data_IF_546283978577
#
_entry.id   IF_546283978577
#
_cell.length_a   1.000
_cell.length_b   1.000
_cell.length_c   1.000
_cell.angle_alpha   90.00
_cell.angle_beta   90.00
_cell.angle_gamma   90.00
#
_symmetry.space_group_name_H-M   'P 1'
#
loop_
_entity.id
_entity.type
_entity.pdbx_description
1 polymer ?
#
# COMPACT_ATOMS: atom_id res chain seq x y z
N UNK A 1 -20.88 -17.70 8.00
CA UNK A 1 -19.65 -16.76 8.91
C UNK A 1 -18.95 -17.85 9.17
N UNK A 2 -17.86 -17.60 8.36
CA UNK A 2 -16.50 -18.09 8.84
C UNK A 2 -15.76 -17.70 9.80
N UNK A 3 -16.32 -18.21 11.08
CA UNK A 3 -15.87 -17.90 12.48
C UNK A 3 -14.10 -18.06 12.28
N UNK A 4 -13.79 -19.23 11.48
CA UNK A 4 -12.61 -18.97 11.55
C UNK A 4 -11.61 -17.82 11.37
N UNK A 5 -12.33 -16.61 10.18
CA UNK A 5 -11.59 -15.38 9.94
C UNK A 5 -11.50 -14.77 11.13
N UNK A 6 -12.46 -14.18 11.75
CA UNK A 6 -12.63 -13.57 12.11
C UNK A 6 -12.00 -14.27 14.06
N UNK A 7 -11.70 -15.34 14.52
CA UNK A 7 -11.31 -15.59 15.39
C UNK A 7 -9.08 -15.31 14.95
N UNK A 8 -8.86 -15.19 13.63
CA UNK A 8 -7.39 -15.51 13.22
C UNK A 8 -7.11 -14.14 13.47
N UNK A 9 -8.19 -13.23 12.92
CA UNK A 9 -8.15 -11.81 13.07
C UNK A 9 -7.97 -11.29 14.75
N UNK A 10 -8.68 -11.64 15.51
CA UNK A 10 -8.79 -11.39 16.71
C UNK A 10 -7.48 -11.87 17.48
N UNK A 11 -6.68 -12.89 17.23
CA UNK A 11 -5.19 -13.71 17.22
C UNK A 11 -4.68 -12.67 16.92
N UNK A 12 -4.54 -12.12 15.23
CA UNK A 12 -3.47 -11.29 14.72
C UNK A 12 -3.29 -10.01 15.97
N UNK A 13 -4.73 -8.81 16.09
CA UNK A 13 -4.57 -8.14 16.76
C UNK A 13 -3.93 -8.44 18.45
N UNK A 14 -3.71 -9.48 19.15
CA UNK A 14 -3.52 -9.76 20.39
C UNK A 14 -1.94 -9.76 20.44
N UNK A 15 -1.36 -10.30 18.98
CA UNK A 15 0.17 -10.71 18.68
C UNK A 15 0.60 -9.81 18.22
N UNK A 16 0.05 -8.42 17.46
CA UNK A 16 0.37 -7.16 17.00
C UNK A 16 -0.62 -5.99 17.44
N UNK A 17 -0.31 -5.76 18.58
CA UNK A 17 -1.74 -4.69 19.23
C UNK A 17 -1.34 -3.52 18.98
N UNK A 18 0.36 -3.28 18.81
CA UNK A 18 0.70 -1.85 17.97
C UNK A 18 0.50 -1.45 16.64
N UNK A 19 -0.12 -2.63 15.65
CA UNK A 19 -0.32 -1.75 14.40
C UNK A 19 -1.48 -1.31 14.00
N UNK A 20 -1.44 -0.84 12.97
CA UNK A 20 -2.83 0.19 12.78
C UNK A 20 -3.53 -1.45 11.90
N UNK A 21 -5.01 -1.18 12.09
CA UNK A 21 -5.87 -1.67 11.46
C UNK A 21 -6.46 -1.08 10.14
N UNK A 22 -6.33 -1.84 8.91
CA UNK A 22 -6.84 -1.10 7.30
C UNK A 22 -7.63 -2.12 6.80
N UNK A 23 -9.02 -1.64 6.81
CA UNK A 23 -10.14 -2.42 5.91
C UNK A 23 -9.98 -2.05 4.61
N UNK A 24 -9.83 -3.46 3.50
CA UNK A 24 -9.40 -3.45 2.05
C UNK A 24 -10.75 -4.08 1.60
N UNK A 25 -11.45 -3.58 0.35
CA UNK A 25 -12.75 -3.97 -0.25
C UNK A 25 -12.27 -3.98 -1.62
N UNK A 26 -11.46 -5.30 -2.09
CA UNK A 26 -11.67 -5.23 -3.55
C UNK A 26 -11.87 -5.57 -4.42
N UNK A 27 -13.86 -5.67 -4.28
CA UNK A 27 -14.78 -5.31 -5.08
C UNK A 27 -15.27 -4.03 -4.72
N UNK A 28 -15.76 -3.72 -6.19
CA UNK A 28 -16.05 -2.42 -5.87
C UNK A 28 -17.92 -2.58 -5.44
N UNK A 29 -17.62 -1.89 -4.15
CA UNK A 29 -18.77 -2.02 -3.11
C UNK A 29 -19.36 -0.64 -3.55
N UNK A 30 -20.40 -1.00 -4.43
CA UNK A 30 -21.31 0.20 -5.24
C UNK A 30 -22.31 1.14 -4.04
N UNK A 31 -21.64 1.92 -3.98
CA UNK A 31 -22.19 3.29 -3.43
C UNK A 31 -22.59 3.04 -1.93
N UNK A 32 -22.34 2.06 -0.92
CA UNK A 32 -23.43 1.85 0.38
C UNK A 32 -22.36 1.70 1.65
N UNK A 33 -21.91 2.58 2.45
CA UNK A 33 -21.01 3.06 3.42
C UNK A 33 -21.32 1.95 4.35
N UNK A 34 -22.04 0.74 4.13
CA UNK A 34 -22.16 -0.52 5.32
C UNK A 34 -22.17 -2.03 4.55
N UNK A 35 -21.23 -1.54 3.57
CA UNK A 35 -20.93 -3.46 3.31
C UNK A 35 -21.08 -4.50 4.16
N UNK A 36 -22.13 -4.96 4.74
CA UNK A 36 -21.81 -6.14 5.65
C UNK A 36 -21.51 -7.45 4.96
N UNK A 37 -20.02 -7.17 5.26
CA UNK A 37 -19.06 -8.51 5.30
C UNK A 37 -18.29 -9.05 5.74
N UNK A 38 -17.07 -10.13 5.41
CA UNK A 38 -16.63 -10.73 6.67
C UNK A 38 -15.22 -10.94 5.91
N UNK A 39 -14.15 -10.72 7.07
CA UNK A 39 -12.77 -10.98 6.64
C UNK A 39 -12.74 -12.51 5.70
N UNK A 40 -11.72 -11.93 4.40
CA UNK A 40 -11.61 -13.08 3.68
C UNK A 40 -10.02 -13.84 4.15
N UNK A 41 -9.28 -12.44 3.73
CA UNK A 41 -7.80 -12.55 3.92
C UNK A 41 -7.44 -11.21 4.77
N UNK A 42 -6.22 -11.96 5.62
CA UNK A 42 -5.70 -11.08 6.95
C UNK A 42 -4.10 -11.12 6.71
N UNK A 43 -3.68 -10.11 6.25
CA UNK A 43 -2.34 -9.83 6.16
C UNK A 43 -1.73 -9.12 7.40
N UNK A 44 -0.07 -9.51 7.25
CA UNK A 44 0.94 -8.39 7.98
C UNK A 44 1.72 -7.50 7.14
N UNK A 45 1.64 -6.24 7.40
CA UNK A 45 2.01 -5.39 6.19
C UNK A 45 2.90 -4.08 6.35
N UNK A 46 3.27 -3.36 5.34
CA UNK A 46 3.54 -2.30 6.33
C UNK A 46 2.88 -1.16 5.35
N UNK A 47 1.89 0.21 5.73
CA UNK A 47 1.66 0.79 4.47
C UNK A 47 2.58 2.37 4.73
N UNK A 48 1.85 3.03 3.65
CA UNK A 48 2.43 4.48 3.47
C UNK A 48 1.02 5.38 3.17
N UNK A 49 1.27 6.49 3.61
CA UNK A 49 -0.32 7.26 2.70
C UNK A 49 0.87 8.78 2.08
N UNK A 50 0.05 8.55 0.78
CA UNK A 50 1.52 9.85 0.05
C UNK A 50 0.04 10.52 -0.91
N UNK A 51 -0.10 11.71 -1.23
CA UNK A 51 -1.11 12.80 -1.73
C UNK A 51 -2.33 12.21 -1.20
N UNK A 52 -2.61 11.26 -0.11
CA UNK A 52 -4.06 10.85 0.38
C UNK A 52 -4.35 9.52 -0.40
N UNK A 53 -3.73 9.01 -1.21
CA UNK A 53 -3.44 7.27 -1.55
C UNK A 53 -2.64 6.48 -0.46
N UNK A 54 -3.21 5.32 -0.19
CA UNK A 54 -2.70 4.08 0.50
C UNK A 54 -1.68 3.26 0.10
N UNK A 55 -0.51 3.22 0.20
CA UNK A 55 0.66 2.12 -0.51
C UNK A 55 0.53 1.26 0.37
N UNK A 56 0.50 -0.17 0.22
CA UNK A 56 1.00 -1.41 0.12
C UNK A 56 2.50 -1.93 0.04
N UNK A 57 2.98 -2.18 1.21
CA UNK A 57 4.63 -2.54 0.97
C UNK A 57 4.59 -4.15 0.46
N UNK A 58 3.67 -4.61 0.76
CA UNK A 58 3.69 -6.06 -0.31
C UNK A 58 3.32 -6.02 -1.91
N UNK A 59 1.95 -5.31 -1.78
CA UNK A 59 1.60 -5.31 -3.02
C UNK A 59 1.84 -4.17 -4.27
N UNK A 60 2.06 -2.61 -3.69
CA UNK A 60 2.47 -1.72 -4.39
C UNK A 60 3.65 -1.23 -4.56
N UNK A 61 4.64 -1.78 -3.63
CA UNK A 61 6.42 -1.14 -3.60
C UNK A 61 6.79 -1.03 -5.39
N UNK A 62 6.23 -1.58 -6.09
CA UNK A 62 6.94 -1.44 -7.75
C UNK A 62 6.09 -0.16 -8.03
N UNK A 63 4.56 0.17 -8.23
CA UNK A 63 4.03 1.04 -8.37
C UNK A 63 4.57 2.38 -8.06
N UNK A 64 4.58 2.26 -6.58
CA UNK A 64 5.30 3.36 -5.74
C UNK A 64 6.45 3.78 -6.40
N UNK A 65 7.43 2.75 -6.53
CA UNK A 65 8.81 3.29 -7.18
C UNK A 65 8.26 3.84 -8.50
N UNK A 66 8.00 3.84 -9.14
CA UNK A 66 7.87 4.42 -10.47
C UNK A 66 7.20 5.71 -10.59
N UNK A 67 6.11 5.62 -9.74
CA UNK A 67 5.44 7.00 -9.78
C UNK A 67 6.39 7.72 -8.45
N UNK A 68 7.21 7.51 -7.72
CA UNK A 68 8.46 8.46 -7.25
C UNK A 68 9.59 8.76 -8.50
N UNK A 69 10.02 7.57 -8.92
CA UNK A 69 10.82 7.82 -10.06
C UNK A 69 10.22 8.77 -11.48
N UNK A 70 9.22 8.70 -11.97
CA UNK A 70 8.44 9.72 -12.80
C UNK A 70 8.32 10.99 -12.62
N UNK A 71 7.81 11.06 -10.70
CA UNK A 71 7.82 12.64 -10.41
C UNK A 71 9.34 13.48 -9.85
N UNK A 72 10.49 12.20 -10.30
CA UNK A 72 12.24 13.10 -10.27
C UNK A 72 12.43 13.62 -11.53
N UNK A 73 11.98 12.80 -12.71
CA UNK A 73 12.27 12.92 -13.95
C UNK A 73 11.33 14.26 -14.04
N UNK A 74 10.08 14.52 -13.96
CA UNK A 74 9.41 15.53 -14.28
C UNK A 74 10.13 16.71 -13.65
N UNK A 75 10.59 16.78 -12.26
CA UNK A 75 11.04 17.63 -11.73
C UNK A 75 12.24 18.73 -12.21
N UNK A 76 12.88 17.36 -12.53
CA UNK A 76 14.77 17.41 -12.70
C UNK A 76 14.71 17.69 -14.48
N UNK A 77 13.85 17.17 -15.50
CA UNK A 77 13.81 17.52 -16.60
C UNK A 77 12.97 17.79 -17.74
N UNK A 78 13.11 18.57 -18.60
CA UNK A 78 11.91 19.02 -19.02
C UNK A 78 11.60 18.35 -20.62
N UNK A 79 12.62 17.44 -20.89
CA UNK A 79 12.87 16.84 -22.65
C UNK A 79 12.70 15.38 -21.98
N UNK A 80 12.09 14.28 -23.26
CA UNK A 80 11.92 13.20 -23.23
C UNK A 80 12.36 12.74 -24.39
N UNK A 81 12.75 11.56 -24.49
CA UNK A 81 13.24 10.67 -23.95
C UNK A 81 14.40 11.20 -23.56
N UNK A 82 14.61 10.53 -21.56
CA UNK A 82 15.71 10.92 -21.18
C UNK A 82 16.66 9.93 -21.78
N UNK A 83 18.06 10.37 -21.46
CA UNK A 83 19.52 9.92 -21.72
C UNK A 83 19.79 8.45 -20.93
N UNK A 84 20.62 7.77 -20.78
CA UNK A 84 20.84 6.38 -20.11
C UNK A 84 21.16 7.42 -18.36
N UNK A 85 22.35 8.27 -18.78
CA UNK A 85 22.91 8.68 -17.28
C UNK A 85 21.87 9.95 -16.80
N UNK A 86 20.45 10.35 -17.55
CA UNK A 86 19.54 10.49 -16.60
C UNK A 86 18.84 9.83 -15.81
N UNK A 87 18.74 8.83 -16.80
CA UNK A 87 17.61 7.74 -16.47
C UNK A 87 18.45 6.79 -14.95
N UNK A 88 19.71 6.78 -14.88
CA UNK A 88 20.36 6.27 -13.58
C UNK A 88 20.65 7.21 -13.11
N UNK A 89 21.06 8.91 -12.92
CA UNK A 89 20.13 9.30 -11.72
C UNK A 89 18.89 10.01 -11.15
N UNK A 90 17.82 9.47 -12.35
CA UNK A 90 16.53 9.28 -11.81
C UNK A 90 15.97 8.38 -10.78
N UNK A 91 16.63 6.98 -11.48
CA UNK A 91 16.41 6.11 -10.33
C UNK A 91 17.13 6.13 -8.97
N UNK A 92 18.58 6.36 -9.07
CA UNK A 92 19.31 6.24 -7.86
C UNK A 92 18.56 7.57 -6.56
N UNK A 93 17.90 8.74 -7.19
CA UNK A 93 17.05 9.36 -6.69
C UNK A 93 16.00 9.15 -6.03
N UNK A 94 15.42 8.49 -6.69
CA UNK A 94 13.73 7.17 -6.73
C UNK A 94 14.68 6.00 -5.34
N UNK A 95 15.47 5.34 -5.43
CA UNK A 95 15.95 4.53 -4.62
C UNK A 95 15.77 5.20 -3.44
N UNK A 96 16.77 6.01 -3.12
CA UNK A 96 17.06 6.74 -2.10
C UNK A 96 16.05 7.89 -1.38
N UNK A 97 14.96 8.03 -1.74
CA UNK A 97 13.60 8.26 -1.35
C UNK A 97 12.70 7.15 -0.84
N UNK A 98 12.99 6.27 -1.54
CA UNK A 98 12.07 5.59 -0.95
C UNK A 98 12.93 4.38 -0.04
N UNK A 99 13.44 4.44 0.10
CA UNK A 99 14.31 4.15 1.22
C UNK A 99 14.15 4.90 2.41
N UNK A 100 13.89 6.17 2.24
CA UNK A 100 13.63 7.15 3.49
C UNK A 100 12.12 6.85 3.87
N UNK A 101 11.13 6.18 2.86
CA UNK A 101 9.57 5.99 3.37
C UNK A 101 9.55 5.19 4.58
N UNK A 102 9.04 6.24 5.78
CA UNK A 102 8.59 5.60 7.05
C UNK A 102 7.29 4.94 6.77
N UNK A 103 7.81 3.83 6.56
CA UNK A 103 6.42 2.49 6.27
C UNK A 103 5.59 2.10 7.75
N UNK A 104 4.74 2.04 8.28
CA UNK A 104 3.78 2.23 9.16
C UNK A 104 3.03 0.47 9.14
N UNK A 105 3.98 -0.31 10.06
CA UNK A 105 3.28 -1.48 10.07
C UNK A 105 2.00 -1.62 10.56
N UNK A 106 1.18 -2.69 9.86
CA UNK A 106 -0.19 -2.74 9.94
C UNK A 106 -1.28 -4.06 9.59
N UNK A 107 -1.83 -4.15 9.87
CA UNK A 107 -2.74 -5.67 9.70
C UNK A 107 -3.66 -5.04 9.01
N UNK A 108 -3.22 -5.83 7.53
CA UNK A 108 -4.46 -5.33 6.96
C UNK A 108 -5.37 -6.80 6.37
N UNK A 109 -6.79 -6.13 6.57
CA UNK A 109 -7.96 -7.18 6.47
C UNK A 109 -8.79 -7.16 5.13
N UNK A 110 -8.58 -8.07 4.35
CA UNK A 110 -9.69 -7.82 3.07
C UNK A 110 -11.47 -8.32 3.48
N UNK A 111 -12.05 -7.28 3.16
CA UNK A 111 -13.58 -7.87 3.27
C UNK A 111 -14.41 -8.20 2.35
N UNK A 112 -15.09 -9.79 2.10
CA UNK A 112 -15.77 -9.82 1.12
C UNK A 112 -16.86 -9.80 1.75
N UNK A 113 -18.05 -8.87 0.53
CA UNK A 113 -18.87 -8.62 0.64
C UNK A 113 -19.79 -9.97 0.17
N UNK A 114 -21.17 -9.97 0.61
CA UNK A 114 -21.89 -11.07 0.79
C UNK A 114 -22.84 -11.14 -0.62
#
# INVERSE_FOLDING_TARGET
MDLNKTNELIEKLKEHPDRELIFMYPDDCEEHSYTLGSPSKILIDEYITIDEKVWFKDEDSDDLFEEIADSIADDLYTQFPLTELQEEEVIKQAEARFDQLDWKKTIVVYIRAH
#
